data_IF_006867502189
#
_entry.id   IF_006867502189
#
_cell.length_a   1.000
_cell.length_b   1.000
_cell.length_c   1.000
_cell.angle_alpha   90.00
_cell.angle_beta   90.00
_cell.angle_gamma   90.00
#
_symmetry.space_group_name_H-M   'P 1'
#
loop_
_entity.id
_entity.type
_entity.pdbx_description
1 polymer ?
#
# COMPACT_ATOMS: atom_id res chain seq x y z
N UNK A 1 -18.59 -6.83 0.98
CA UNK A 1 -16.98 -6.60 0.07
C UNK A 1 -16.21 -5.86 1.13
N UNK A 2 -14.69 -6.51 0.57
CA UNK A 2 -13.27 -6.26 1.27
C UNK A 2 -12.60 -5.22 0.03
N UNK A 3 -12.70 -4.11 0.12
CA UNK A 3 -11.47 -2.90 -0.60
C UNK A 3 -10.09 -3.27 0.06
N UNK A 4 -9.53 -4.58 -0.21
CA UNK A 4 -8.15 -4.72 0.25
C UNK A 4 -7.69 -6.44 -0.49
N UNK A 5 -6.60 -6.65 -0.64
CA UNK A 5 -5.97 -8.16 -1.29
C UNK A 5 -6.69 -8.92 0.03
N UNK A 6 -6.63 -10.33 -0.04
CA UNK A 6 -6.91 -11.16 1.04
C UNK A 6 -5.78 -11.75 1.44
N UNK A 7 -6.48 -11.18 3.32
CA UNK A 7 -5.48 -11.41 4.33
C UNK A 7 -5.15 -9.93 4.98
N UNK A 8 -5.81 -8.88 3.94
CA UNK A 8 -5.38 -7.51 4.98
C UNK A 8 -6.48 -7.15 5.94
N UNK A 9 -6.23 -6.16 6.51
CA UNK A 9 -6.62 -5.58 7.55
C UNK A 9 -8.31 -5.65 7.19
N UNK A 10 -8.77 -5.17 6.23
CA UNK A 10 -10.06 -4.79 6.38
C UNK A 10 -10.88 -5.89 5.11
N UNK A 11 -9.82 -7.16 5.06
CA UNK A 11 -10.18 -8.69 4.21
C UNK A 11 -10.32 -9.45 5.75
N UNK A 12 -9.65 -9.23 6.72
CA UNK A 12 -9.66 -9.84 7.73
C UNK A 12 -11.14 -9.40 8.61
N UNK A 13 -11.42 -8.02 8.99
CA UNK A 13 -12.89 -7.37 9.44
C UNK A 13 -13.58 -8.05 8.91
N UNK A 14 -13.80 -7.81 7.29
CA UNK A 14 -14.94 -8.08 6.63
C UNK A 14 -15.50 -10.21 6.42
N UNK A 15 -14.20 -10.88 6.73
CA UNK A 15 -14.57 -12.31 6.87
C UNK A 15 -15.07 -12.59 8.68
N UNK A 16 -14.20 -11.92 9.20
CA UNK A 16 -14.62 -11.94 11.00
C UNK A 16 -16.31 -11.64 10.63
N UNK A 17 -16.58 -10.36 10.24
CA UNK A 17 -17.76 -9.96 10.21
C UNK A 17 -18.69 -10.63 9.24
N UNK A 18 -18.50 -11.21 8.44
CA UNK A 18 -19.69 -12.69 7.91
C UNK A 18 -19.31 -13.26 8.78
N UNK A 19 -18.34 -14.37 9.28
CA UNK A 19 -18.31 -14.97 10.26
C UNK A 19 -19.25 -15.19 11.35
N UNK A 20 -19.04 -13.79 12.45
CA UNK A 20 -20.00 -14.03 13.86
C UNK A 20 -21.30 -13.52 12.86
N UNK A 21 -21.93 -13.16 12.06
CA UNK A 21 -23.52 -12.80 11.71
C UNK A 21 -23.99 -13.77 11.11
N UNK A 22 -23.12 -15.21 10.70
CA UNK A 22 -23.31 -16.78 10.22
C UNK A 22 -23.43 -17.32 11.85
N UNK A 23 -22.76 -17.26 12.27
CA UNK A 23 -22.59 -18.04 13.64
C UNK A 23 -23.50 -18.14 14.51
N UNK A 24 -23.69 -16.71 14.85
CA UNK A 24 -24.78 -15.97 15.69
C UNK A 24 -26.19 -16.16 14.81
N UNK A 25 -26.00 -16.48 13.47
CA UNK A 25 -27.48 -16.33 12.99
C UNK A 25 -28.61 -15.17 12.81
N UNK A 26 -27.02 -14.00 12.88
CA UNK A 26 -28.19 -12.86 12.93
C UNK A 26 -28.67 -12.34 11.55
N UNK A 27 -28.04 -13.04 10.21
CA UNK A 27 -28.36 -12.76 9.40
C UNK A 27 -29.64 -14.16 7.99
N UNK A 28 -30.66 -13.78 7.82
CA UNK A 28 -31.47 -14.91 7.42
C UNK A 28 -30.55 -15.73 6.44
N UNK A 29 -29.98 -14.90 5.37
CA UNK A 29 -29.15 -16.02 4.36
C UNK A 29 -28.16 -15.82 4.41
N UNK A 30 -27.28 -16.53 3.28
CA UNK A 30 -25.80 -16.89 3.22
C UNK A 30 -25.20 -15.94 2.65
N UNK A 31 -23.78 -14.67 2.85
CA UNK A 31 -23.04 -14.02 2.88
C UNK A 31 -21.80 -14.16 2.55
N UNK A 32 -21.01 -13.84 1.49
CA UNK A 32 -19.81 -14.17 1.01
C UNK A 32 -18.95 -12.83 1.42
N UNK A 33 -17.59 -12.96 1.02
CA UNK A 33 -16.63 -11.73 0.78
C UNK A 33 -15.55 -11.95 -0.64
N UNK A 34 -16.24 -10.64 -0.92
CA UNK A 34 -16.13 -10.39 -2.23
C UNK A 34 -14.59 -9.29 -1.98
N UNK A 35 -13.23 -9.56 -2.53
CA UNK A 35 -12.21 -8.83 -2.23
C UNK A 35 -11.85 -7.54 -3.74
N UNK A 36 -12.37 -6.46 -3.69
CA UNK A 36 -11.67 -5.24 -4.72
C UNK A 36 -10.81 -4.02 -4.19
N UNK A 37 -9.35 -5.01 -4.58
CA UNK A 37 -7.91 -3.82 -4.23
C UNK A 37 -7.67 -2.76 -5.29
N UNK A 38 -7.56 -2.08 -4.56
CA UNK A 38 -6.31 -0.91 -5.12
C UNK A 38 -6.83 0.09 -4.89
N UNK A 39 -5.68 1.58 -5.37
CA UNK A 39 -5.63 2.75 -4.33
C UNK A 39 -6.54 3.47 -3.25
N UNK A 40 -5.82 2.40 -2.18
CA UNK A 40 -6.51 2.24 -1.01
C UNK A 40 -7.68 2.26 -0.29
N UNK A 41 -8.39 1.49 -1.45
CA UNK A 41 -9.60 0.88 -1.07
C UNK A 41 -10.74 1.72 -2.25
N UNK A 42 -10.28 2.99 -2.83
CA UNK A 42 -11.06 4.18 -3.65
C UNK A 42 -11.52 2.85 -4.79
N UNK A 43 -11.02 2.30 -5.29
CA UNK A 43 -11.47 1.36 -6.19
C UNK A 43 -12.83 0.29 -6.11
N UNK A 44 -12.78 -0.10 -4.90
CA UNK A 44 -13.65 -0.90 -4.27
C UNK A 44 -15.24 -0.01 -3.77
N UNK A 45 -14.57 1.37 -3.98
CA UNK A 45 -15.64 1.94 -3.21
C UNK A 45 -16.28 2.18 -4.53
N UNK A 46 -15.85 3.38 -5.54
CA UNK A 46 -16.17 3.16 -6.74
C UNK A 46 -17.09 2.03 -7.51
N UNK A 47 -16.69 1.07 -7.62
CA UNK A 47 -17.62 0.10 -7.98
C UNK A 47 -19.19 -0.36 -6.59
N UNK A 48 -18.69 0.14 -5.87
CA UNK A 48 -19.61 -0.24 -4.91
C UNK A 48 -21.06 0.78 -5.12
N UNK A 49 -20.21 2.18 -5.29
CA UNK A 49 -21.15 2.98 -5.69
C UNK A 49 -22.15 3.29 -6.96
N UNK A 50 -21.18 2.55 -8.14
CA UNK A 50 -21.12 2.43 -9.60
C UNK A 50 -22.63 0.99 -9.58
N UNK A 51 -22.32 0.05 -8.57
CA UNK A 51 -23.57 -1.47 -8.63
C UNK A 51 -24.87 -0.65 -8.08
N UNK A 52 -24.23 -0.06 -7.17
CA UNK A 52 -25.53 0.68 -6.40
C UNK A 52 -26.38 -0.73 -6.00
N UNK A 53 -26.07 -1.80 -5.53
CA UNK A 53 -26.68 -3.16 -5.02
C UNK A 53 -27.22 -2.97 -4.13
N UNK A 54 -28.04 -2.62 -3.21
CA UNK A 54 -28.54 -2.86 -1.79
C UNK A 54 -28.06 -4.00 -0.92
N UNK A 55 -27.70 -5.02 -1.48
CA UNK A 55 -27.40 -6.34 -0.90
C UNK A 55 -25.71 -6.02 -0.85
N UNK A 56 -25.37 -5.26 -0.97
CA UNK A 56 -23.40 -5.33 -0.91
C UNK A 56 -23.14 -4.29 0.22
N UNK A 57 -22.52 -4.41 1.62
CA UNK A 57 -22.09 -3.65 2.50
C UNK A 57 -20.77 -3.70 1.86
N UNK A 58 -19.72 -2.78 2.44
CA UNK A 58 -18.46 -2.77 2.48
C UNK A 58 -17.61 -2.46 3.58
N UNK A 59 -16.88 -2.73 4.16
CA UNK A 59 -15.48 -2.58 4.85
C UNK A 59 -14.87 -1.23 4.57
N UNK A 60 -15.13 0.07 5.47
CA UNK A 60 -14.22 0.96 5.00
C UNK A 60 -13.62 1.67 6.56
N UNK A 61 -12.59 2.10 5.94
CA UNK A 61 -11.84 2.99 7.39
C UNK A 61 -10.83 4.06 7.51
N UNK A 62 -10.22 4.72 8.20
CA UNK A 62 -9.29 5.67 8.17
C UNK A 62 -8.35 5.71 7.03
N UNK A 63 -8.05 4.84 6.03
CA UNK A 63 -7.43 4.38 5.27
C UNK A 63 -7.71 4.96 4.15
N UNK A 64 -8.87 4.87 3.93
CA UNK A 64 -9.83 5.18 2.55
C UNK A 64 -9.96 6.24 2.84
N UNK A 65 -10.21 7.55 3.79
CA UNK A 65 -10.39 8.74 3.92
C UNK A 65 -8.93 9.38 3.60
N UNK A 66 -7.91 9.14 3.86
CA UNK A 66 -6.54 9.32 2.95
C UNK A 66 -6.64 9.23 1.83
N UNK A 67 -6.78 8.10 1.38
CA UNK A 67 -7.10 7.33 0.50
C UNK A 67 -7.83 8.31 -0.91
N UNK A 68 -8.74 8.69 -0.59
CA UNK A 68 -10.01 9.71 -0.94
C UNK A 68 -9.40 11.11 -1.56
N UNK A 69 -8.84 11.70 -0.44
CA UNK A 69 -7.95 13.08 -0.50
C UNK A 69 -6.85 12.69 -1.70
N UNK A 70 -6.17 11.93 -1.02
CA UNK A 70 -4.47 11.92 -1.73
C UNK A 70 -4.91 11.60 -3.10
N UNK A 71 -5.25 10.65 -3.47
CA UNK A 71 -6.22 9.58 -5.20
C UNK A 71 -6.76 10.65 -5.70
N UNK A 72 -7.60 11.55 -4.95
CA UNK A 72 -8.61 12.97 -5.81
C UNK A 72 -9.84 12.09 -6.43
N UNK A 73 -10.34 11.11 -5.44
CA UNK A 73 -11.07 9.98 -6.16
C UNK A 73 -12.47 11.13 -6.39
N UNK A 74 -12.87 10.46 -7.24
CA UNK A 74 -14.29 11.33 -7.90
C UNK A 74 -15.45 11.06 -7.03
N UNK A 75 -15.13 9.34 -6.46
CA UNK A 75 -15.96 9.44 -5.60
C UNK A 75 -15.72 9.06 -4.00
N UNK A 76 -16.69 9.48 -3.11
CA UNK A 76 -16.02 9.62 -1.81
C UNK A 76 -17.38 9.40 -0.95
N UNK A 77 -16.60 9.26 0.66
CA UNK A 77 -17.70 8.77 1.62
C UNK A 77 -19.06 9.25 1.23
N UNK A 78 -19.54 10.46 0.97
CA UNK A 78 -20.99 10.97 0.76
C UNK A 78 -21.76 10.23 -0.33
N UNK A 79 -20.86 9.44 -0.72
CA UNK A 79 -21.72 8.65 -1.79
C UNK A 79 -22.39 7.18 -1.48
N UNK A 80 -21.91 7.40 -0.23
CA UNK A 80 -22.30 6.03 0.56
C UNK A 80 -23.66 6.23 1.64
N UNK A 81 -24.02 5.44 1.88
CA UNK A 81 -24.91 5.91 3.53
C UNK A 81 -23.98 4.85 4.71
N UNK A 82 -23.13 5.50 5.86
CA UNK A 82 -22.78 4.56 6.77
C UNK A 82 -24.04 3.86 7.51
N UNK A 83 -23.36 2.91 8.03
CA UNK A 83 -24.40 1.73 8.71
C UNK A 83 -24.08 1.91 10.05
N UNK A 84 -22.26 1.48 10.46
CA UNK A 84 -21.90 1.51 11.73
C UNK A 84 -20.41 1.36 12.06
N UNK A 85 -20.24 2.57 12.73
CA UNK A 85 -18.50 1.91 13.07
C UNK A 85 -18.72 0.61 13.96
N UNK A 86 -17.38 -0.09 13.89
CA UNK A 86 -17.30 -1.49 14.44
C UNK A 86 -16.50 -1.51 15.20
N UNK A 87 -15.09 -1.00 15.21
CA UNK A 87 -14.02 -0.86 16.28
C UNK A 87 -13.04 0.39 15.75
N UNK A 88 -12.07 -0.02 16.56
CA UNK A 88 -10.71 1.06 16.60
C UNK A 88 -9.77 -0.16 16.73
N UNK A 89 -8.71 -0.05 15.86
CA UNK A 89 -7.51 -0.66 15.83
C UNK A 89 -6.66 0.13 16.14
N UNK A 90 -5.56 0.00 16.69
CA UNK A 90 -4.17 0.97 16.69
C UNK A 90 -2.65 0.78 16.00
N UNK A 91 -2.06 1.45 15.79
CA UNK A 91 -0.88 1.24 15.06
C UNK A 91 0.09 1.13 15.96
N UNK A 92 1.21 0.46 15.78
CA UNK A 92 2.51 0.28 16.12
C UNK A 92 3.32 0.92 15.42
N UNK A 93 4.29 1.98 15.74
CA UNK A 93 6.10 1.40 15.60
C UNK A 93 6.63 0.36 15.83
N UNK A 94 7.41 -0.08 14.53
CA UNK A 94 8.18 -1.14 15.30
C UNK A 94 9.63 -1.76 14.36
N UNK A 95 10.41 -2.07 14.84
CA UNK A 95 11.78 -2.24 14.10
C UNK A 95 12.20 -3.54 14.28
N UNK A 96 13.20 -3.78 13.51
CA UNK A 96 13.72 -5.90 13.37
C UNK A 96 14.58 -5.72 14.73
N UNK A 97 14.32 -6.51 15.25
CA UNK A 97 15.27 -7.18 16.75
C UNK A 97 16.30 -7.13 16.90
N UNK A 98 16.82 -6.62 16.12
CA UNK A 98 18.66 -6.58 16.00
C UNK A 98 18.40 -5.12 15.82
N UNK A 99 17.79 -3.98 15.84
CA UNK A 99 18.16 -3.01 15.25
C UNK A 99 18.96 -2.42 17.03
N UNK A 100 19.28 -1.69 16.58
CA UNK A 100 19.92 -0.38 17.51
C UNK A 100 18.79 0.37 18.50
N UNK A 101 17.95 0.85 18.24
CA UNK A 101 16.69 1.13 18.24
C UNK A 101 16.02 0.14 19.36
N UNK A 102 16.26 1.12 20.70
CA UNK A 102 15.73 0.19 21.63
C UNK A 102 14.10 0.84 22.49
N UNK A 103 14.14 1.85 22.63
CA UNK A 103 12.81 2.77 22.37
C UNK A 103 12.36 3.25 21.65
N UNK A 104 10.84 4.10 21.86
CA UNK A 104 10.74 5.25 20.24
C UNK A 104 11.86 6.26 20.53
N UNK A 105 12.38 6.94 21.72
CA UNK A 105 12.92 8.04 21.70
C UNK A 105 14.13 7.72 20.82
N UNK A 106 15.13 6.85 20.97
CA UNK A 106 16.24 6.66 20.20
C UNK A 106 16.31 6.69 18.87
N UNK A 107 14.96 6.16 18.04
CA UNK A 107 14.56 6.57 16.88
C UNK A 107 14.55 7.75 16.37
N UNK A 108 13.53 8.78 17.56
CA UNK A 108 13.54 9.83 17.45
C UNK A 108 14.47 10.92 17.45
N UNK A 109 15.25 11.20 18.40
CA UNK A 109 16.53 11.18 18.36
C UNK A 109 17.59 11.25 17.06
N UNK A 110 17.63 9.97 15.99
CA UNK A 110 17.95 10.07 14.84
C UNK A 110 17.73 10.64 13.83
N UNK A 111 16.20 10.64 14.28
CA UNK A 111 15.34 11.17 13.23
C UNK A 111 15.36 12.69 13.30
N UNK A 112 15.27 13.32 14.41
CA UNK A 112 15.74 15.21 14.52
C UNK A 112 16.57 15.42 13.94
N UNK A 113 17.75 14.61 13.90
CA UNK A 113 19.24 14.70 13.72
C UNK A 113 19.46 14.60 11.83
N UNK A 114 18.72 13.80 11.29
CA UNK A 114 18.84 13.63 9.99
C UNK A 114 17.65 13.07 9.37
N UNK A 115 16.86 13.63 9.39
CA UNK A 115 14.77 12.73 8.91
C UNK A 115 14.99 12.23 7.71
N UNK A 116 15.95 12.55 6.81
CA UNK A 116 16.16 12.11 5.46
C UNK A 116 16.58 10.51 5.72
N UNK A 117 17.76 10.34 6.60
CA UNK A 117 18.17 8.55 6.96
C UNK A 117 17.31 8.15 7.55
N UNK A 118 16.42 8.30 8.23
CA UNK A 118 15.01 7.01 8.42
C UNK A 118 14.54 7.07 7.94
N UNK A 119 14.48 5.73 7.05
CA UNK A 119 13.30 5.23 6.14
C UNK A 119 12.05 4.35 7.06
N UNK A 120 11.22 5.50 7.21
CA UNK A 120 9.76 4.85 7.59
C UNK A 120 8.88 4.09 6.29
N UNK A 121 8.22 3.04 6.76
CA UNK A 121 7.54 2.03 5.83
C UNK A 121 6.08 1.52 6.59
N UNK A 122 5.39 1.57 5.58
CA UNK A 122 3.81 0.91 5.74
C UNK A 122 3.24 0.79 5.12
N UNK A 123 1.97 1.21 4.99
CA UNK A 123 0.73 0.88 3.60
C UNK A 123 0.92 1.88 3.01
N UNK A 124 -0.54 2.62 2.02
CA UNK A 124 -0.30 3.07 1.18
C UNK A 124 0.10 4.85 1.80
N UNK A 125 1.38 5.17 0.50
CA UNK A 125 0.95 7.17 1.00
C UNK A 125 -0.35 7.45 0.92
N UNK A 126 -0.31 8.49 2.03
CA UNK A 126 -1.88 8.60 2.43
C UNK A 126 -2.58 8.22 3.27
N UNK A 127 -2.41 6.71 3.46
CA UNK A 127 -3.01 6.05 4.33
C UNK A 127 -2.11 6.32 6.07
N UNK A 128 -3.02 5.17 6.71
CA UNK A 128 -2.74 5.43 8.43
C UNK A 128 -1.65 5.79 8.83
N UNK A 129 -0.97 4.49 8.28
CA UNK A 129 0.86 4.55 8.53
C UNK A 129 1.43 6.08 8.51
N UNK A 130 1.24 6.30 7.32
CA UNK A 130 1.69 7.66 6.78
C UNK A 130 1.41 8.02 7.56
N UNK A 131 -0.33 8.89 7.54
CA UNK A 131 -0.34 9.79 8.25
C UNK A 131 0.22 10.21 9.83
N UNK A 132 -0.03 9.02 10.59
CA UNK A 132 1.16 8.62 12.10
C UNK A 132 2.72 8.98 11.96
N UNK A 133 3.16 8.75 10.90
CA UNK A 133 4.57 8.99 10.99
C UNK A 133 4.52 11.00 10.55
N UNK A 134 3.45 11.65 9.76
CA UNK A 134 3.50 12.75 9.64
C UNK A 134 3.34 13.65 11.49
N UNK A 135 2.03 12.97 11.77
CA UNK A 135 2.01 13.34 13.34
C UNK A 135 2.97 13.39 13.76
N UNK A 136 3.85 12.12 13.99
CA UNK A 136 4.94 12.12 15.15
C UNK A 136 5.60 13.20 14.69
N UNK A 137 6.48 13.43 13.26
CA UNK A 137 7.07 14.51 13.03
C UNK A 137 6.76 15.89 13.51
N UNK A 138 5.48 16.14 13.10
CA UNK A 138 5.26 17.29 13.59
C UNK A 138 5.48 17.53 15.52
N UNK A 139 5.22 16.52 15.88
CA UNK A 139 4.55 16.38 17.00
C UNK A 139 6.54 16.75 17.98
N UNK A 140 7.46 15.46 17.19
CA UNK A 140 8.94 15.95 16.63
C UNK A 140 9.51 17.04 16.71
N UNK A 141 8.80 18.06 16.16
CA UNK A 141 9.24 19.58 15.58
C UNK A 141 10.16 19.08 13.96
N UNK A 142 9.87 17.91 13.43
CA UNK A 142 10.47 17.54 12.22
C UNK A 142 9.98 18.19 11.13
N UNK A 143 10.29 18.46 9.95
CA UNK A 143 9.60 19.71 9.07
C UNK A 143 8.53 17.56 8.10
N UNK A 144 7.82 17.68 8.12
CA UNK A 144 6.64 16.37 8.05
C UNK A 144 6.94 16.06 6.23
N UNK A 145 7.43 17.35 5.36
CA UNK A 145 8.06 17.29 4.13
C UNK A 145 9.21 16.64 3.94
N UNK A 146 9.96 16.46 4.92
CA UNK A 146 11.46 15.67 4.58
C UNK A 146 11.26 14.13 5.52
N UNK A 147 10.06 13.88 5.54
CA UNK A 147 9.76 12.76 6.11
C UNK A 147 10.32 11.62 4.68
N UNK A 148 10.96 10.70 5.25
CA UNK A 148 11.83 9.19 3.37
C UNK A 148 10.42 8.29 4.13
N UNK A 149 8.78 8.23 3.27
CA UNK A 149 8.60 6.90 3.80
C UNK A 149 8.21 6.33 2.36
N UNK A 150 8.34 4.95 2.63
CA UNK A 150 8.22 3.92 1.33
C UNK A 150 6.95 3.45 1.70
N UNK A 151 6.20 3.70 0.75
CA UNK A 151 4.77 2.74 0.92
C UNK A 151 4.83 1.28 -0.13
N UNK A 152 3.92 0.31 0.96
CA UNK A 152 3.80 -0.99 0.54
C UNK A 152 2.14 -1.34 0.34
N UNK A 153 1.52 -2.08 -0.45
CA UNK A 153 0.80 -2.58 -0.80
C UNK A 153 -0.26 -2.89 0.61
N UNK A 154 0.34 -3.12 1.82
CA UNK A 154 0.21 -3.49 3.32
C UNK A 154 1.18 -3.40 4.22
N UNK A 155 0.42 -4.19 5.01
CA UNK A 155 1.83 -4.41 6.43
C UNK A 155 2.56 -5.51 6.55
N UNK A 156 2.15 -6.66 5.44
CA UNK A 156 2.55 -7.54 5.68
C UNK A 156 4.01 -7.50 4.50
N UNK A 157 4.07 -6.62 3.58
CA UNK A 157 5.00 -6.33 2.45
C UNK A 157 5.92 -5.47 3.73
N UNK A 158 5.30 -4.40 3.88
CA UNK A 158 6.17 -3.54 5.11
C UNK A 158 7.29 -4.73 6.50
N UNK A 159 6.16 -5.02 6.90
CA UNK A 159 7.24 -6.00 8.33
C UNK A 159 8.64 -6.93 7.38
N UNK A 160 8.11 -7.29 6.06
CA UNK A 160 9.31 -7.96 5.76
C UNK A 160 10.61 -6.95 5.23
N UNK A 161 10.13 -6.25 4.74
CA UNK A 161 11.05 -4.70 4.64
C UNK A 161 11.63 -4.35 5.81
N UNK A 162 11.56 -4.28 7.10
CA UNK A 162 11.85 -4.00 8.17
C UNK A 162 12.15 -5.17 8.63
N UNK A 163 12.01 -6.33 8.80
CA UNK A 163 12.69 -7.57 9.13
C UNK A 163 13.76 -7.61 8.57
N UNK A 164 14.19 -7.26 7.05
CA UNK A 164 15.25 -7.27 6.18
C UNK A 164 16.08 -6.24 5.93
N UNK A 165 15.85 -5.20 6.97
CA UNK A 165 17.07 -3.98 7.52
C UNK A 165 16.78 -3.09 5.95
N UNK A 166 15.87 -3.00 5.08
CA UNK A 166 15.76 -1.87 4.06
C UNK A 166 15.01 -0.88 5.00
N UNK A 167 13.96 -1.14 5.79
CA UNK A 167 13.65 0.05 6.96
C UNK A 167 13.89 0.55 7.97
N UNK A 168 14.54 1.24 8.49
CA UNK A 168 14.70 1.99 9.76
C UNK A 168 13.53 1.53 10.78
N UNK A 169 12.58 1.82 10.52
CA UNK A 169 11.14 1.33 10.93
C UNK A 169 9.87 1.08 10.45
N UNK A 170 8.83 0.80 10.75
CA UNK A 170 7.84 0.21 10.27
C UNK A 170 6.41 0.64 11.15
N UNK A 171 5.26 0.95 10.62
CA UNK A 171 4.04 1.48 11.16
C UNK A 171 3.00 0.48 10.57
N UNK A 172 2.34 -0.07 10.99
CA UNK A 172 1.46 -0.97 10.79
C UNK A 172 0.17 -1.06 11.91
N UNK A 173 -0.66 -1.84 11.22
CA UNK A 173 -1.86 -2.27 12.97
C UNK A 173 -1.21 -3.29 13.34
N UNK A 174 -1.44 -2.86 14.89
CA UNK A 174 -1.32 -4.28 15.65
C UNK A 174 -1.53 -5.56 15.96
N UNK A 175 -2.48 -5.79 15.53
CA UNK A 175 -2.48 -7.72 15.44
C UNK A 175 -1.98 -7.84 14.26
N UNK A 176 -2.16 -6.93 12.96
CA UNK A 176 -1.23 -7.58 11.83
C UNK A 176 0.19 -7.80 12.36
N UNK A 177 1.03 -7.15 13.24
CA UNK A 177 2.68 -7.63 13.26
C UNK A 177 2.40 -8.20 14.74
N UNK A 178 1.64 -8.56 15.35
CA UNK A 178 1.77 -9.25 16.99
C UNK A 178 2.30 -10.28 16.79
N UNK A 179 1.87 -11.25 15.40
CA UNK A 179 3.35 -12.64 15.29
C UNK A 179 4.28 -12.53 15.14
N UNK A 180 5.08 -11.68 14.26
CA UNK A 180 6.48 -10.96 14.16
C UNK A 180 7.21 -10.77 15.42
N UNK A 181 6.91 -10.11 16.43
CA UNK A 181 7.05 -9.75 17.78
C UNK A 181 6.64 -10.85 18.39
N UNK A 182 5.78 -11.80 18.58
CA UNK A 182 6.31 -13.24 19.41
C UNK A 182 7.03 -13.66 18.90
N UNK A 183 7.15 -14.07 17.47
CA UNK A 183 8.18 -14.79 17.28
C UNK A 183 9.86 -14.47 17.29
N UNK A 184 9.78 -13.24 18.13
CA UNK A 184 11.34 -12.21 18.03
C UNK A 184 11.61 -11.42 17.00
N UNK A 185 11.11 -11.74 15.79
CA UNK A 185 11.36 -10.90 14.51
C UNK A 185 11.69 -9.30 14.18
N UNK A 186 10.78 -8.95 15.41
CA UNK A 186 10.25 -7.33 15.39
C UNK A 186 10.21 -7.10 16.83
N UNK A 187 10.56 -5.43 17.32
CA UNK A 187 10.34 -5.45 18.42
C UNK A 187 9.51 -4.50 18.12
N UNK A 188 7.98 -3.58 19.00
CA UNK A 188 7.42 -2.87 19.16
C UNK A 188 8.27 -1.50 19.68
N UNK A 189 8.69 -0.37 19.40
CA UNK A 189 8.91 0.76 20.35
C UNK A 189 7.66 1.45 20.82
N UNK A 190 6.32 1.74 20.33
CA UNK A 190 5.42 2.51 20.57
C UNK A 190 4.33 1.69 20.12
N UNK A 191 2.71 2.12 20.83
CA UNK A 191 1.33 2.42 20.08
C UNK A 191 0.77 3.53 20.24
N UNK A 192 -0.37 3.46 19.33
CA UNK A 192 -0.72 5.03 18.84
C UNK A 192 -1.66 5.30 19.61
N UNK A 193 -2.26 4.71 20.62
CA UNK A 193 -3.24 4.62 21.47
C UNK A 193 -3.16 5.68 22.60
N UNK A 194 -4.22 5.64 23.27
CA UNK A 194 -4.44 7.00 24.45
C UNK A 194 -3.76 5.83 25.66
N UNK A 195 -3.98 4.21 25.45
CA UNK A 195 -3.59 3.84 26.75
C UNK A 195 -2.77 2.62 26.41
N UNK A 196 -1.73 1.86 26.78
CA UNK A 196 -1.33 0.37 26.55
C UNK A 196 -2.13 -0.61 26.19
N UNK A 197 -2.56 -1.11 25.33
CA UNK A 197 -3.29 -1.96 24.79
C UNK A 197 -2.32 -3.65 24.59
N UNK A 198 -3.03 -4.71 24.55
CA UNK A 198 -2.75 -6.27 24.98
C UNK A 198 -2.09 -6.33 25.93
N UNK A 199 -1.21 -7.22 26.23
CA UNK A 199 -0.63 -8.14 27.33
C UNK A 199 0.77 -7.58 27.44
N UNK A 200 0.92 -6.81 26.34
CA UNK A 200 2.79 -6.77 26.46
C UNK A 200 3.45 -5.25 26.97
N UNK A 201 4.63 -4.60 27.35
CA UNK A 201 4.35 -3.47 28.12
C UNK A 201 4.75 -2.32 27.15
N UNK A 202 4.38 -2.50 25.75
CA UNK A 202 4.96 -1.90 24.49
C UNK A 202 3.93 -0.33 25.14
N UNK A 203 5.20 0.94 25.99
CA UNK A 203 4.41 1.99 25.67
C UNK A 203 3.34 2.80 24.60
N UNK A 204 3.15 3.62 25.41
CA UNK A 204 2.02 4.56 24.07
C UNK A 204 3.21 5.83 23.82
N UNK A 205 2.39 6.19 22.62
CA UNK A 205 3.46 7.15 21.64
C UNK A 205 3.91 8.79 22.90
N UNK A 206 2.40 8.85 23.17
CA UNK A 206 2.49 10.01 24.53
C UNK A 206 3.64 9.57 25.75
N UNK A 207 2.79 8.09 25.97
CA UNK A 207 3.91 7.87 27.29
C UNK A 207 5.58 8.02 26.81
N UNK A 208 5.70 7.97 25.57
CA UNK A 208 7.43 7.96 25.01
C UNK A 208 7.48 9.48 24.60
N UNK A 209 7.03 10.79 25.30
CA UNK A 209 7.07 11.32 25.13
C UNK A 209 6.58 12.63 24.03
N UNK A 210 5.88 12.37 22.63
CA UNK A 210 5.27 12.87 21.84
C UNK A 210 3.46 12.54 22.06
N UNK A 211 3.33 13.72 21.83
CA UNK A 211 1.82 14.28 22.33
C UNK A 211 0.58 13.59 21.17
N UNK A 212 0.99 12.48 20.72
CA UNK A 212 0.17 11.65 19.28
C UNK A 212 -0.54 11.05 20.31
N UNK A 213 -2.27 11.14 19.67
CA UNK A 213 -2.60 9.44 19.56
C UNK A 213 -3.20 9.10 18.45
N UNK A 214 -3.82 8.03 17.68
CA UNK A 214 -4.72 8.26 16.94
C UNK A 214 -4.90 6.51 16.72
N UNK A 215 -6.38 6.32 15.99
CA UNK A 215 -6.86 5.10 15.85
C UNK A 215 -6.90 4.77 14.43
N UNK A 216 -6.91 3.46 13.76
CA UNK A 216 -7.02 3.15 12.72
C UNK A 216 -8.81 2.65 12.96
N UNK A 217 -9.65 3.16 12.19
CA UNK A 217 -11.06 2.94 12.97
C UNK A 217 -11.57 2.16 11.68
N UNK A 218 -12.65 0.92 11.74
CA UNK A 218 -13.31 0.68 10.60
C UNK A 218 -14.49 0.63 10.90
N UNK A 219 -15.79 0.68 10.15
CA UNK A 219 -16.68 1.19 9.60
C UNK A 219 -17.41 -0.01 8.84
N UNK A 220 -18.87 0.17 8.60
CA UNK A 220 -19.35 -0.54 7.04
C UNK A 220 -20.41 0.75 6.53
N UNK A 221 -20.34 0.87 5.63
CA UNK A 221 -21.32 1.16 4.84
C UNK A 221 -22.11 0.74 3.40
N UNK A 222 -22.64 1.54 3.53
CA UNK A 222 -23.89 0.48 2.33
C UNK A 222 -23.81 1.50 0.74
N UNK A 223 -24.03 0.92 -0.56
CA UNK A 223 -24.04 1.85 -1.59
C UNK A 223 -25.35 3.07 -1.58
N UNK A 224 -25.37 4.16 -2.01
CA UNK A 224 -25.96 5.39 -1.83
C UNK A 224 -27.46 4.87 -2.69
N UNK A 225 -28.25 5.56 -2.37
CA UNK A 225 -29.84 4.95 -2.46
C UNK A 225 -30.31 3.65 -1.66
N UNK A 226 -29.39 3.25 -0.98
CA UNK A 226 -30.15 2.42 0.74
C UNK A 226 -31.23 2.84 0.84
N UNK A 227 -32.33 1.90 0.65
CA UNK A 227 -33.59 3.03 1.73
C UNK A 227 -33.74 3.15 3.29
N UNK A 228 -34.48 3.69 4.00
CA UNK A 228 -34.26 4.15 5.65
C UNK A 228 -34.60 2.62 6.41
N UNK A 229 -35.51 1.78 5.68
CA UNK A 229 -35.86 0.24 5.86
C UNK A 229 -34.48 -0.68 5.86
N UNK A 230 -33.98 -0.63 5.15
CA UNK A 230 -32.73 -1.39 4.71
C UNK A 230 -31.65 -0.92 5.74
N UNK A 231 -31.40 0.56 5.40
CA UNK A 231 -30.57 0.90 6.83
C UNK A 231 -30.80 0.53 8.34
N UNK A 232 -31.99 1.06 8.34
CA UNK A 232 -32.31 0.20 9.34
C UNK A 232 -31.78 -0.89 10.23
N UNK A 233 -32.48 -1.83 9.07
CA UNK A 233 -32.23 -3.25 9.32
C UNK A 233 -30.82 -3.76 9.06
N UNK A 234 -29.64 -2.96 8.56
CA UNK A 234 -28.54 -3.23 8.21
C UNK A 234 -27.71 -2.69 10.47
N UNK A 235 -28.43 -1.53 10.27
CA UNK A 235 -27.92 -1.13 11.27
C UNK A 235 -27.79 -1.59 12.82
N UNK A 236 -29.57 -2.62 12.67
CA UNK A 236 -29.91 -3.65 14.04
C UNK A 236 -29.12 -4.75 13.42
N UNK A 237 -28.43 -5.35 12.64
CA UNK A 237 -27.88 -6.64 12.42
C UNK A 237 -26.68 -6.11 13.09
N UNK A 238 -26.13 -5.04 12.37
CA UNK A 238 -24.35 -4.64 13.23
C UNK A 238 -24.54 -4.75 14.77
N UNK A 239 -25.47 -3.65 15.16
CA UNK A 239 -25.87 -3.69 16.76
C UNK A 239 -26.38 -5.19 17.54
N UNK A 240 -26.72 -5.85 16.63
CA UNK A 240 -26.88 -8.11 17.80
C UNK A 240 -25.38 -8.14 17.59
N UNK A 241 -25.17 -8.14 15.68
CA UNK A 241 -23.21 -8.14 16.43
C UNK A 241 -22.99 -8.05 17.39
N UNK A 242 -22.62 -7.08 17.42
CA UNK A 242 -21.71 -5.98 18.90
C UNK A 242 -21.95 -7.04 20.03
N UNK A 243 -23.12 -7.24 19.87
CA UNK A 243 -24.07 -7.71 21.62
C UNK A 243 -23.71 -8.82 21.84
N UNK A 244 -23.17 -9.79 20.54
CA UNK A 244 -23.08 -11.36 20.93
C UNK A 244 -21.87 -11.56 20.94
N UNK A 245 -21.56 -13.05 21.93
CA UNK A 245 -20.77 -13.52 22.15
C UNK A 245 -19.55 -13.98 21.54
N UNK A 246 -19.26 -14.62 19.86
CA UNK A 246 -18.72 -14.60 18.91
C UNK A 246 -17.79 -13.02 18.88
N UNK A 247 -18.20 -12.23 19.16
CA UNK A 247 -18.01 -10.30 18.60
C UNK A 247 -17.12 -10.32 20.03
N UNK A 248 -17.50 -10.42 20.90
CA UNK A 248 -17.11 -9.76 22.22
C UNK A 248 -15.74 -10.74 22.60
N UNK A 249 -15.56 -12.56 21.67
CA UNK A 249 -14.37 -12.97 21.91
C UNK A 249 -13.47 -12.34 20.74
N UNK A 250 -14.03 -11.92 19.45
CA UNK A 250 -13.39 -11.32 18.39
C UNK A 250 -12.62 -10.07 18.71
N UNK A 251 -13.05 -9.16 19.50
CA UNK A 251 -12.62 -7.58 20.00
C UNK A 251 -11.71 -8.32 20.92
N UNK A 252 -11.50 -9.02 21.92
CA UNK A 252 -10.94 -9.68 22.88
C UNK A 252 -9.21 -10.27 22.06
N UNK A 253 -9.38 -11.25 21.45
CA UNK A 253 -9.21 -12.23 20.46
C UNK A 253 -7.64 -10.70 19.49
N UNK A 254 -8.26 -10.13 19.00
CA UNK A 254 -7.54 -9.41 17.98
C UNK A 254 -6.75 -7.55 18.90
N UNK A 255 -6.97 -7.76 20.36
CA UNK A 255 -6.95 -6.33 20.72
C UNK A 255 -7.87 -5.11 20.03
N UNK A 256 -8.97 -5.11 19.78
CA UNK A 256 -9.61 -4.28 19.21
C UNK A 256 -10.22 -4.07 19.97
N UNK A 257 -10.47 -1.69 20.13
CA UNK A 257 -11.47 -1.53 20.58
C UNK A 257 -12.72 -1.27 20.22
N UNK A 258 -13.99 -2.09 21.43
CA UNK A 258 -15.23 -1.78 20.77
C UNK A 258 -15.70 -0.48 20.55
N UNK A 259 -15.79 0.56 19.16
CA UNK A 259 -16.05 1.83 19.05
C UNK A 259 -17.41 1.59 18.54
N UNK A 260 -18.44 1.15 18.92
CA UNK A 260 -19.83 1.14 17.90
C UNK A 260 -20.68 2.68 17.98
N UNK A 261 -20.49 2.78 16.97
CA UNK A 261 -21.47 4.53 16.74
C UNK A 261 -22.15 4.21 15.55
N UNK A 262 -23.25 4.69 15.51
CA UNK A 262 -24.51 4.33 14.38
C UNK A 262 -25.23 6.17 14.13
N UNK A 263 -25.89 6.31 13.37
CA UNK A 263 -26.98 7.36 12.61
C UNK A 263 -25.98 8.32 12.69
N UNK A 264 -26.72 9.70 13.52
CA UNK A 264 -25.84 11.23 13.42
C UNK A 264 -24.44 11.00 14.29
N UNK A 265 -24.23 10.01 15.08
CA UNK A 265 -23.20 10.47 15.92
C UNK A 265 -21.88 9.93 15.15
N UNK A 266 -22.29 8.68 14.20
CA UNK A 266 -21.22 8.20 12.80
C UNK A 266 -20.84 9.57 12.19
N UNK A 267 -21.79 9.78 11.42
CA UNK A 267 -21.80 11.01 10.64
C UNK A 267 -20.69 12.40 10.83
N UNK A 268 -21.03 12.52 12.15
CA UNK A 268 -20.26 13.72 12.77
C UNK A 268 -18.82 13.33 13.12
N UNK A 269 -18.75 11.81 13.44
CA UNK A 269 -17.15 11.03 13.71
C UNK A 269 -16.36 11.22 11.99
N UNK A 270 -17.26 10.53 11.05
CA UNK A 270 -16.96 10.54 9.77
C UNK A 270 -16.08 12.10 9.16
N UNK A 271 -17.03 13.37 10.04
CA UNK A 271 -16.79 14.11 8.81
C UNK A 271 -15.66 14.95 9.96
N UNK A 272 -15.41 15.06 11.40
CA UNK A 272 -14.42 15.44 12.20
C UNK A 272 -12.89 14.47 11.20
N UNK A 273 -12.88 12.99 11.47
CA UNK A 273 -12.02 12.31 10.84
C UNK A 273 -11.19 12.75 9.62
N UNK A 274 -12.35 13.09 8.72
CA UNK A 274 -12.18 13.89 7.76
C UNK A 274 -11.44 14.98 6.91
N UNK A 275 -11.84 15.88 8.25
CA UNK A 275 -10.82 17.13 8.29
C UNK A 275 -10.18 16.97 9.08
N UNK A 276 -9.57 16.16 9.80
CA UNK A 276 -8.50 15.55 10.77
C UNK A 276 -7.01 15.34 9.92
N UNK A 277 -8.00 14.48 8.79
CA UNK A 277 -6.70 14.02 8.18
C UNK A 277 -6.43 15.09 6.77
N UNK A 278 -7.08 15.63 6.37
CA UNK A 278 -6.87 17.02 5.04
C UNK A 278 -5.70 17.45 5.76
N UNK A 279 -6.23 18.27 6.97
CA UNK A 279 -5.22 19.14 8.13
C UNK A 279 -3.79 18.37 8.15
N UNK A 280 -3.76 17.39 8.24
CA UNK A 280 -2.49 16.33 8.29
C UNK A 280 -1.94 16.05 7.01
N UNK A 281 -2.70 15.47 6.32
CA UNK A 281 -2.20 15.09 4.97
C UNK A 281 -1.49 16.60 3.91
N UNK A 282 -2.10 17.73 4.15
CA UNK A 282 -1.74 19.51 3.96
C UNK A 282 -0.35 19.07 4.07
N UNK A 283 -0.02 18.78 5.45
CA UNK A 283 1.26 19.01 6.29
C UNK A 283 2.23 18.37 5.33
N UNK A 284 2.33 16.99 5.14
CA UNK A 284 2.98 16.57 3.81
C UNK A 284 3.45 16.75 2.61
N UNK A 285 1.92 17.74 2.49
CA UNK A 285 2.21 18.23 0.86
C UNK A 285 1.33 17.17 0.09
N UNK A 286 0.79 16.04 0.10
CA UNK A 286 -0.30 15.51 -0.33
C UNK A 286 -1.61 15.96 0.10
N UNK A 287 -2.13 17.00 0.34
CA UNK A 287 -3.27 17.53 -0.07
C UNK A 287 -3.34 17.70 -1.62
N UNK A 288 -4.63 17.49 -2.18
CA UNK A 288 -4.89 17.88 -3.58
C UNK A 288 -3.82 18.92 -4.08
N UNK A 289 -2.81 19.10 -4.71
CA UNK A 289 -2.42 19.70 -5.33
C UNK A 289 -2.11 19.28 -6.61
N UNK A 290 -3.23 20.45 -7.87
CA UNK A 290 -3.16 20.26 -9.18
C UNK A 290 -1.84 19.88 -9.87
N UNK A 291 -0.55 20.08 -9.37
CA UNK A 291 0.56 19.22 -9.68
C UNK A 291 1.17 18.08 -9.15
N UNK A 292 1.12 17.40 -8.26
CA UNK A 292 1.76 16.18 -7.98
C UNK A 292 0.35 15.30 -8.56
N UNK A 293 -0.89 15.85 -9.43
CA UNK A 293 -1.39 14.74 -9.93
C UNK A 293 -1.74 15.21 -11.69
N UNK A 294 -1.29 16.45 -11.97
CA UNK A 294 -0.83 16.54 -13.29
C UNK A 294 0.42 15.70 -13.79
N UNK A 295 1.23 15.18 -12.43
CA UNK A 295 2.88 14.38 -12.94
C UNK A 295 2.00 13.16 -13.72
N UNK A 296 1.44 12.79 -12.42
CA UNK A 296 0.64 11.11 -12.76
C UNK A 296 -0.29 11.09 -13.65
N UNK A 297 -1.38 11.67 -14.02
CA UNK A 297 -1.97 11.50 -14.84
C UNK A 297 -1.86 12.17 -16.38
N UNK A 298 -0.38 13.00 -16.14
CA UNK A 298 0.03 12.86 -17.42
C UNK A 298 0.48 11.59 -18.26
N UNK A 299 0.97 10.60 -17.46
CA UNK A 299 0.90 9.31 -18.20
C UNK A 299 -0.65 8.46 -17.83
N UNK A 300 -0.95 8.95 -18.43
CA UNK A 300 -2.90 8.32 -18.51
C UNK A 300 -2.44 6.52 -18.74
N UNK A 301 -3.85 5.79 -18.42
CA UNK A 301 -3.88 4.51 -18.34
C UNK A 301 -3.48 3.72 -19.80
N UNK A 302 -3.35 4.38 -20.67
CA UNK A 302 -2.70 3.81 -22.24
C UNK A 302 -1.11 4.09 -22.64
N UNK A 303 -0.59 4.87 -21.20
CA UNK A 303 0.79 5.02 -21.75
C UNK A 303 1.75 3.97 -21.40
N UNK A 304 1.52 2.83 -20.65
CA UNK A 304 2.61 1.66 -20.36
C UNK A 304 1.79 0.95 -21.89
N UNK A 305 0.74 0.75 -22.38
CA UNK A 305 0.31 0.22 -23.57
C UNK A 305 1.10 1.00 -24.50
N UNK A 306 0.79 1.95 -24.76
CA UNK A 306 1.56 2.82 -25.60
C UNK A 306 2.89 2.46 -25.92
N UNK A 307 3.71 2.55 -24.62
CA UNK A 307 5.11 2.16 -25.05
C UNK A 307 5.58 0.66 -25.37
N UNK A 308 4.63 -0.33 -24.40
CA UNK A 308 4.62 -1.59 -25.47
C UNK A 308 4.51 -1.45 -26.56
N UNK A 309 3.67 -1.10 -27.27
CA UNK A 309 2.44 -1.00 -28.81
C UNK A 309 4.31 -0.34 -29.60
N UNK A 310 4.68 0.93 -29.37
CA UNK A 310 6.03 1.27 -29.56
C UNK A 310 7.38 0.73 -29.60
N UNK A 311 7.63 -0.12 -28.56
CA UNK A 311 8.49 -1.06 -28.63
C UNK A 311 8.58 -1.93 -29.05
N UNK A 312 7.43 -2.70 -29.96
CA UNK A 312 6.79 -3.95 -30.78
C UNK A 312 6.95 -2.93 -32.08
N UNK A 313 6.58 -1.80 -31.87
CA UNK A 313 6.66 -1.23 -33.80
C UNK A 313 7.84 -0.98 -34.46
N UNK A 314 8.64 -0.52 -33.18
CA UNK A 314 9.94 -0.26 -33.53
C UNK A 314 10.63 -1.99 -33.63
N UNK A 315 10.76 -2.64 -33.00
CA UNK A 315 11.39 -3.65 -33.27
C UNK A 315 10.68 -4.46 -34.29
N UNK A 316 9.59 -4.52 -35.04
CA UNK A 316 8.82 -4.97 -35.87
C UNK A 316 9.53 -4.11 -37.01
N UNK A 317 9.61 -2.98 -37.04
CA UNK A 317 10.79 -1.91 -37.69
C UNK A 317 11.81 -2.28 -38.45
N UNK A 318 12.41 -2.42 -37.45
CA UNK A 318 13.89 -2.92 -37.57
C UNK A 318 14.49 -4.37 -38.18
N UNK A 319 13.27 -5.02 -37.40
CA UNK A 319 13.40 -6.42 -38.10
C UNK A 319 12.87 -6.53 -39.95
N UNK A 320 12.24 -5.42 -40.54
CA UNK A 320 12.14 -5.29 -41.43
C UNK A 320 12.99 -4.79 -41.97
N UNK A 321 13.97 -3.72 -41.54
CA UNK A 321 15.19 -2.98 -42.24
C UNK A 321 16.34 -3.75 -42.07
N UNK A 322 16.36 -5.38 -41.57
CA UNK A 322 17.19 -6.00 -41.50
C UNK A 322 17.12 -7.27 -42.64
N UNK A 323 16.29 -6.60 -43.82
CA UNK A 323 15.90 -7.77 -44.82
C UNK A 323 15.64 -7.14 -46.58
N UNK A 324 16.52 -6.98 -47.28
CA UNK A 324 16.31 -7.38 -48.50
C UNK A 324 16.79 -8.36 -48.95
N UNK A 325 15.82 -9.62 -49.58
CA UNK A 325 15.73 -10.52 -49.88
C UNK A 325 15.77 -11.81 -49.06
N UNK A 326 15.10 -12.09 -47.71
CA UNK A 326 14.93 -13.28 -47.25
C UNK A 326 13.67 -14.13 -46.73
N UNK A 327 13.43 -15.66 -47.04
CA UNK A 327 12.26 -15.68 -46.87
C UNK A 327 11.66 -15.82 -45.60
N UNK A 328 11.00 -15.52 -45.08
CA UNK A 328 10.72 -15.61 -43.48
C UNK A 328 10.28 -17.25 -43.41
N UNK A 329 11.70 -17.26 -42.23
CA UNK A 329 11.81 -18.88 -41.60
C UNK A 329 10.86 -19.12 -40.12
N UNK A 330 9.83 -19.84 -40.37
CA UNK A 330 9.11 -19.90 -39.63
C UNK A 330 9.79 -19.87 -37.73
N UNK A 331 9.37 -19.65 -36.86
CA UNK A 331 9.86 -18.90 -35.40
C UNK A 331 10.52 -20.56 -35.24
N UNK A 332 11.44 -20.65 -35.35
CA UNK A 332 12.19 -22.01 -34.74
C UNK A 332 11.81 -21.76 -33.22
N UNK A 333 11.18 -22.44 -32.33
CA UNK A 333 11.25 -22.47 -31.08
C UNK A 333 12.74 -22.54 -30.63
N UNK A 334 13.11 -21.64 -29.87
CA UNK A 334 14.53 -21.40 -28.76
C UNK A 334 14.69 -22.98 -28.32
N UNK A 335 16.37 -23.30 -29.05
CA UNK A 335 16.43 -24.50 -28.73
C UNK A 335 16.82 -24.07 -26.79
N UNK A 336 16.43 -25.49 -26.69
CA UNK A 336 16.77 -25.95 -24.69
C UNK A 336 17.97 -24.97 -24.13
N UNK A 337 18.80 -25.00 -24.69
CA UNK A 337 20.15 -24.60 -24.33
C UNK A 337 20.35 -22.69 -24.12
N UNK A 338 19.60 -21.92 -25.57
CA UNK A 338 19.82 -20.71 -25.21
C UNK A 338 18.38 -20.39 -24.49
N UNK A 339 17.56 -20.98 -24.21
CA UNK A 339 16.20 -21.01 -23.13
C UNK A 339 16.44 -20.53 -21.63
N UNK A 340 17.22 -21.36 -21.72
CA UNK A 340 17.92 -21.81 -20.61
C UNK A 340 19.15 -20.60 -19.65
N UNK A 341 19.90 -20.40 -20.79
CA UNK A 341 20.95 -19.45 -21.09
C UNK A 341 20.41 -17.66 -20.97
N UNK A 342 19.13 -17.72 -21.82
CA UNK A 342 18.57 -16.79 -21.35
C UNK A 342 17.71 -16.33 -19.67
N UNK A 343 17.17 -17.65 -19.49
CA UNK A 343 16.54 -17.30 -17.73
C UNK A 343 17.82 -17.38 -16.74
N UNK A 344 18.77 -17.71 -17.21
CA UNK A 344 20.08 -17.56 -15.48
C UNK A 344 20.44 -16.08 -16.17
N UNK A 345 20.62 -15.68 -17.68
CA UNK A 345 21.01 -13.87 -17.20
C UNK A 345 20.15 -13.04 -16.71
N UNK A 346 18.33 -13.30 -17.03
CA UNK A 346 17.49 -12.50 -16.28
C UNK A 346 17.66 -12.93 -14.91
N UNK A 347 17.81 -14.40 -14.19
CA UNK A 347 18.18 -14.33 -12.70
C UNK A 347 19.41 -12.99 -12.61
N UNK A 348 20.55 -13.56 -13.09
CA UNK A 348 21.74 -12.69 -12.83
C UNK A 348 21.26 -11.20 -12.72
N UNK A 349 20.62 -10.49 -13.41
CA UNK A 349 20.03 -9.43 -13.81
C UNK A 349 19.58 -9.05 -12.37
N UNK A 350 18.45 -9.63 -11.75
CA UNK A 350 17.70 -9.52 -10.81
C UNK A 350 18.85 -9.22 -9.35
N UNK A 351 19.88 -10.37 -9.50
CA UNK A 351 20.70 -9.98 -8.26
C UNK A 351 21.90 -8.89 -8.27
N UNK A 352 22.16 -8.24 -9.56
CA UNK A 352 23.27 -7.13 -9.64
C UNK A 352 21.91 -6.10 -9.77
N UNK A 353 21.06 -6.30 -9.96
CA UNK A 353 20.21 -4.80 -9.87
C UNK A 353 20.75 -3.82 -9.20
N UNK A 354 20.91 -4.12 -7.86
CA UNK A 354 20.70 -3.69 -6.58
C UNK A 354 21.94 -3.20 -5.99
N UNK A 355 23.02 -4.52 -6.07
CA UNK A 355 24.27 -3.95 -5.91
C UNK A 355 25.49 -2.89 -7.13
N UNK A 356 24.87 -3.37 -8.23
CA UNK A 356 25.55 -2.59 -9.35
C UNK A 356 25.12 -1.79 -9.71
N UNK A 357 23.28 -1.23 -9.58
CA UNK A 357 22.44 -0.28 -10.36
C UNK A 357 22.00 -0.42 -11.62
N UNK A 358 20.89 0.14 -12.00
CA UNK A 358 20.36 -0.35 -12.93
C UNK A 358 20.86 0.14 -14.36
N UNK A 359 21.88 1.21 -14.50
CA UNK A 359 22.17 1.38 -15.57
C UNK A 359 23.67 0.31 -16.23
N UNK A 360 24.70 -0.02 -15.74
CA UNK A 360 25.31 -0.75 -15.58
C UNK A 360 24.82 -2.24 -15.68
N UNK A 361 23.46 -2.73 -14.93
CA UNK A 361 22.62 -3.93 -15.02
C UNK A 361 22.45 -4.26 -16.72
N UNK A 362 21.17 -3.32 -16.89
CA UNK A 362 20.61 -3.32 -17.97
C UNK A 362 21.27 -3.33 -19.06
N UNK A 363 22.70 -2.50 -19.20
CA UNK A 363 23.30 -2.36 -20.93
C UNK A 363 23.91 -3.74 -20.66
N UNK A 364 24.81 -4.18 -19.38
CA UNK A 364 24.88 -5.81 -19.67
C UNK A 364 24.00 -6.79 -20.18
N UNK A 365 22.75 -6.65 -19.73
CA UNK A 365 21.68 -7.22 -19.93
C UNK A 365 21.48 -7.36 -21.52
N UNK A 366 21.07 -6.38 -22.15
CA UNK A 366 20.60 -6.06 -23.66
C UNK A 366 21.96 -6.38 -24.12
N UNK A 367 22.76 -6.21 -23.81
CA UNK A 367 24.13 -6.84 -25.03
C UNK A 367 24.42 -8.26 -25.06
N UNK A 368 24.18 -8.93 -23.71
CA UNK A 368 24.86 -10.63 -23.76
C UNK A 368 23.62 -11.24 -24.17
N UNK A 369 22.08 -10.58 -24.15
CA UNK A 369 20.79 -11.22 -24.42
C UNK A 369 20.86 -11.14 -26.16
N UNK A 370 21.68 -9.91 -26.62
CA UNK A 370 21.83 -9.83 -28.03
C UNK A 370 22.67 -11.08 -28.27
N UNK A 371 23.85 -11.00 -28.04
CA UNK A 371 25.20 -12.36 -28.26
C UNK A 371 24.33 -13.52 -27.92
N UNK A 372 23.66 -14.07 -27.10
CA UNK A 372 22.95 -15.00 -26.87
C UNK A 372 21.53 -15.49 -28.29
N UNK A 373 21.31 -14.74 -28.70
CA UNK A 373 20.37 -14.73 -29.28
C UNK A 373 21.23 -14.67 -31.13
N UNK A 374 22.67 -14.60 -31.07
CA UNK A 374 23.31 -14.51 -32.63
C UNK A 374 23.76 -13.56 -33.05
N UNK A 375 23.33 -12.55 -32.29
CA UNK A 375 23.86 -11.47 -32.83
C UNK A 375 25.59 -11.26 -33.42
N UNK A 376 26.11 -10.91 -34.39
CA UNK A 376 27.80 -10.74 -34.58
C UNK A 376 28.00 -9.28 -34.88
N UNK A 377 27.01 -8.08 -34.42
CA UNK A 377 27.58 -6.79 -34.92
C UNK A 377 27.85 -5.78 -33.80
N UNK A 378 28.88 -6.55 -33.08
CA UNK A 378 29.36 -6.20 -31.60
C UNK A 378 28.60 -4.36 -31.60
N UNK A 379 29.62 -3.92 -32.14
CA UNK A 379 29.46 -2.02 -32.33
C UNK A 379 27.78 -1.69 -32.07
N UNK A 380 27.21 -2.23 -33.24
CA UNK A 380 24.96 -1.87 -33.43
C UNK A 380 25.22 -2.22 -32.01
N UNK A 381 25.08 -3.68 -31.40
CA UNK A 381 24.77 -4.40 -30.09
C UNK A 381 24.80 -3.31 -28.84
N UNK A 382 26.16 -2.71 -28.69
CA UNK A 382 26.53 -2.13 -27.68
C UNK A 382 26.21 -0.52 -27.61
N UNK A 383 25.86 0.05 -28.90
CA UNK A 383 25.39 1.27 -29.18
C UNK A 383 23.88 0.93 -29.09
N UNK A 384 23.62 0.17 -29.75
CA UNK A 384 21.98 -0.37 -29.49
C UNK A 384 21.79 -0.56 -27.65
N UNK A 385 22.08 -1.30 -26.84
CA UNK A 385 22.07 -1.42 -25.53
C UNK A 385 22.38 -0.28 -24.75
N UNK A 386 23.23 0.80 -25.00
CA UNK A 386 23.54 2.42 -24.45
C UNK A 386 22.33 3.50 -24.39
N UNK A 387 21.61 3.25 -25.54
CA UNK A 387 20.42 3.88 -26.67
C UNK A 387 19.76 3.45 -25.78
N UNK A 388 18.76 2.62 -25.51
CA UNK A 388 18.01 2.03 -25.08
C UNK A 388 18.18 2.15 -23.33
N UNK A 389 18.94 1.42 -22.71
CA UNK A 389 19.33 1.86 -21.50
C UNK A 389 19.49 3.41 -20.91
N UNK A 390 19.59 4.58 -21.51
CA UNK A 390 19.51 5.56 -21.46
C UNK A 390 18.68 6.29 -21.55
N UNK A 391 17.43 5.61 -22.76
CA UNK A 391 15.97 6.28 -22.96
C UNK A 391 14.99 6.23 -21.68
N UNK A 392 15.40 4.34 -21.40
CA UNK A 392 14.51 3.56 -20.61
C UNK A 392 14.80 4.28 -19.34
N UNK A 393 15.87 4.61 -18.84
CA UNK A 393 16.45 5.25 -17.37
C UNK A 393 15.76 6.90 -17.08
N UNK A 394 16.26 7.66 -18.70
CA UNK A 394 15.53 9.03 -18.76
C UNK A 394 14.03 9.19 -18.16
N UNK A 395 13.54 7.97 -19.13
CA UNK A 395 11.94 7.83 -19.10
C UNK A 395 11.37 7.63 -17.15
N UNK A 396 11.89 7.00 -17.03
CA UNK A 396 11.85 6.82 -15.56
C UNK A 396 12.51 7.44 -14.88
N UNK A 397 12.97 8.14 -14.17
CA UNK A 397 13.67 9.37 -13.84
C UNK A 397 12.65 9.99 -14.15
N UNK A 398 12.86 10.89 -15.04
CA UNK A 398 12.25 12.85 -15.80
C UNK A 398 10.85 12.54 -15.94
N UNK A 399 10.34 11.35 -16.65
CA UNK A 399 9.11 11.06 -16.92
C UNK A 399 7.81 11.14 -15.98
N UNK A 400 8.46 9.61 -15.29
CA UNK A 400 8.20 9.09 -14.04
C UNK A 400 8.24 9.28 -12.67
N UNK A 401 9.31 10.01 -12.50
CA UNK A 401 10.33 10.24 -11.64
C UNK A 401 9.94 9.55 -10.26
N UNK A 402 10.66 7.96 -11.10
CA UNK A 402 10.83 6.59 -10.58
C UNK A 402 12.10 6.91 -10.21
N UNK A 403 12.94 6.99 -8.71
CA UNK A 403 13.99 6.26 -8.61
C UNK A 403 14.37 5.26 -9.03
N UNK A 404 15.58 4.77 -9.81
CA UNK A 404 16.24 4.01 -10.01
C UNK A 404 17.40 3.58 -9.31
N UNK A 405 17.44 1.54 -8.94
CA UNK A 405 18.76 1.83 -8.16
C UNK A 405 19.99 2.23 -9.13
N UNK A 406 20.66 3.43 -7.85
CA UNK A 406 21.90 4.08 -8.62
C UNK A 406 23.33 2.84 -8.12
N UNK A 407 23.29 1.84 -7.66
CA UNK A 407 24.24 1.00 -7.13
C UNK A 407 25.89 1.79 -7.37
N UNK A 408 26.63 0.93 -7.93
CA UNK A 408 28.14 1.79 -7.71
C UNK A 408 28.31 3.01 -8.47
N UNK A 409 27.34 3.23 -9.41
CA UNK A 409 27.65 4.63 -9.84
C UNK A 409 26.63 5.91 -8.58
N UNK A 410 26.59 5.56 -7.96
CA UNK A 410 25.32 6.61 -7.23
C UNK A 410 26.22 6.74 -5.62
#
# INVERSE_FOLDING_TARGET
MAPANPGGGWDQTARIVQQVLTTERILPVASEVINRQGAGGTIGLAELVARGDPHTIMVMGRVMLGSILTNHSAVTLRDTVPIALLIDEYEIIAVAADSKYRTLQDLIDDFKRDPARISWGGGSAGGTDHILVAMIAQAAGVDPKKINYVAYSGGGEAAVAVMGGSLSAGVSGYSEWKQYVESGKLRYLAVSSEKRIGSDSTPTITESGLDVSMSNWRAIVAPRGTDDATRAWLTEAMARMRRSVGWQEVLRKNDWTDSFLTGPELDRFIERETASDTDTLALIGLEGGDEAIAEYAAVGPWAVPALIAIGLLLSTVGALYERPGGHIRPLQLMDSKTLMGACGILVLYILLLNPVGYLLTTLMLLFVIARLLGSRRILRDAVFSIVTTAVVYAFFNFVLKIGLPSGVLG
#
